data_IF_407414320359
#
_entry.id   IF_407414320359
#
_cell.length_a   1.000
_cell.length_b   1.000
_cell.length_c   1.000
_cell.angle_alpha   90.00
_cell.angle_beta   90.00
_cell.angle_gamma   90.00
#
_symmetry.space_group_name_H-M   'P 1'
#
loop_
_entity.id
_entity.type
_entity.pdbx_description
1 polymer ?
#
# COMPACT_ATOMS: atom_id res chain seq x y z
N UNK A 1 -48.88 -13.32 -60.48
CA UNK A 1 -47.31 -12.50 -59.94
C UNK A 1 -46.94 -12.35 -58.46
N UNK A 2 -47.07 -13.34 -57.86
CA UNK A 2 -47.27 -13.57 -56.27
C UNK A 2 -45.44 -13.52 -55.88
N UNK A 3 -45.36 -12.48 -55.44
CA UNK A 3 -43.56 -12.62 -54.22
C UNK A 3 -44.02 -13.03 -53.12
N UNK A 4 -43.21 -14.65 -52.84
CA UNK A 4 -42.94 -15.32 -51.73
C UNK A 4 -41.65 -14.72 -50.93
N UNK A 5 -41.63 -14.09 -49.81
CA UNK A 5 -41.00 -13.69 -48.75
C UNK A 5 -40.86 -15.29 -47.84
N UNK A 6 -39.12 -15.21 -47.99
CA UNK A 6 -39.43 -16.03 -46.76
C UNK A 6 -38.73 -15.81 -45.26
N UNK A 7 -39.67 -16.07 -45.12
CA UNK A 7 -39.23 -16.27 -42.95
C UNK A 7 -38.47 -16.57 -42.18
N UNK A 8 -37.30 -15.43 -41.91
CA UNK A 8 -36.31 -15.93 -41.90
C UNK A 8 -36.31 -16.46 -40.07
N UNK A 9 -36.45 -17.02 -39.10
CA UNK A 9 -36.81 -17.32 -37.97
C UNK A 9 -36.00 -16.63 -36.89
N UNK A 10 -36.03 -15.18 -36.00
CA UNK A 10 -35.12 -14.92 -35.47
C UNK A 10 -35.29 -15.81 -34.01
N UNK A 11 -34.57 -16.58 -33.50
CA UNK A 11 -34.42 -17.49 -32.59
C UNK A 11 -33.44 -16.54 -31.80
N UNK A 12 -34.90 -15.89 -30.55
CA UNK A 12 -34.36 -15.03 -29.51
C UNK A 12 -33.53 -15.96 -28.27
N UNK A 13 -32.17 -15.79 -28.58
CA UNK A 13 -31.42 -16.28 -27.95
C UNK A 13 -31.43 -15.07 -26.30
N UNK A 14 -31.76 -15.52 -25.49
CA UNK A 14 -31.86 -14.47 -23.99
C UNK A 14 -30.32 -14.65 -23.99
N UNK A 15 -30.09 -13.04 -23.43
CA UNK A 15 -28.95 -12.82 -23.14
C UNK A 15 -28.71 -12.76 -21.93
N UNK A 16 -28.34 -13.68 -21.50
CA UNK A 16 -27.93 -13.79 -19.82
C UNK A 16 -27.34 -12.36 -19.51
N UNK A 17 -27.70 -11.48 -18.99
CA UNK A 17 -27.00 -10.09 -18.27
C UNK A 17 -26.56 -10.26 -17.29
N UNK A 18 -25.62 -10.38 -17.44
CA UNK A 18 -24.44 -11.45 -16.40
C UNK A 18 -23.90 -9.20 -15.99
N UNK A 19 -24.41 -9.27 -14.50
CA UNK A 19 -23.99 -7.63 -14.06
C UNK A 19 -22.71 -7.63 -14.52
N UNK A 20 -22.35 -6.18 -15.36
CA UNK A 20 -20.56 -5.83 -14.80
C UNK A 20 -20.59 -5.49 -13.33
N UNK A 21 -19.41 -6.23 -13.18
CA UNK A 21 -19.07 -5.59 -11.43
C UNK A 21 -18.51 -4.61 -11.48
N UNK A 22 -18.72 -3.34 -10.74
CA UNK A 22 -18.07 -2.34 -10.87
C UNK A 22 -16.83 -2.39 -10.23
N UNK A 23 -15.53 -2.69 -10.97
CA UNK A 23 -14.16 -2.63 -10.26
C UNK A 23 -14.15 -1.20 -9.10
N UNK A 24 -13.44 -1.24 -8.16
CA UNK A 24 -13.07 -0.25 -7.01
C UNK A 24 -12.08 0.71 -7.95
N UNK A 25 -12.46 1.59 -8.10
CA UNK A 25 -11.42 2.79 -8.84
C UNK A 25 -9.83 2.65 -7.99
N UNK A 26 -9.38 2.40 -6.90
CA UNK A 26 -8.87 2.11 -5.97
C UNK A 26 -7.60 0.79 -6.11
N UNK A 27 -8.23 -0.20 -6.45
CA UNK A 27 -7.77 -1.20 -7.21
C UNK A 27 -7.81 -1.42 -8.80
N UNK A 28 -6.85 -0.64 -9.74
CA UNK A 28 -7.23 -1.37 -10.93
C UNK A 28 -7.09 -2.97 -11.59
N UNK A 29 -6.50 -3.76 -10.21
CA UNK A 29 -5.53 -4.56 -10.81
C UNK A 29 -5.66 -6.08 -10.02
N UNK A 30 -6.89 -5.76 -9.11
CA UNK A 30 -7.94 -6.80 -8.46
C UNK A 30 -7.45 -8.03 -7.82
N UNK A 31 -6.13 -8.45 -7.87
CA UNK A 31 -5.79 -9.98 -8.10
C UNK A 31 -4.90 -10.15 -6.36
N UNK A 32 -6.10 -10.37 -5.48
CA UNK A 32 -6.04 -11.25 -4.63
C UNK A 32 -5.51 -12.59 -4.79
N UNK A 33 -4.64 -13.02 -5.20
CA UNK A 33 -3.94 -14.70 -5.94
C UNK A 33 -4.37 -15.25 -4.76
N UNK A 34 -4.95 -16.31 -5.51
CA UNK A 34 -5.80 -17.40 -4.27
C UNK A 34 -4.59 -18.26 -3.85
N UNK A 35 -4.30 -18.68 -2.73
CA UNK A 35 -3.00 -19.47 -1.90
C UNK A 35 -3.05 -20.83 -3.33
N UNK A 36 -3.90 -21.31 -4.08
CA UNK A 36 -3.38 -22.11 -4.88
C UNK A 36 -2.63 -21.62 -5.93
N UNK A 37 -2.94 -20.18 -6.26
CA UNK A 37 -2.25 -19.97 -7.69
C UNK A 37 -0.59 -18.98 -7.40
N UNK A 38 -1.03 -18.98 -6.07
CA UNK A 38 0.98 -19.36 -5.47
C UNK A 38 1.41 -20.23 -5.60
N UNK A 39 0.92 -21.60 -4.93
CA UNK A 39 1.76 -22.79 -4.99
C UNK A 39 2.01 -23.43 -6.84
N UNK A 40 0.86 -23.04 -7.59
CA UNK A 40 1.57 -23.54 -8.95
C UNK A 40 2.66 -22.94 -9.81
N UNK A 41 2.80 -21.50 -9.41
CA UNK A 41 4.02 -20.51 -9.77
C UNK A 41 4.96 -20.75 -8.92
N UNK A 42 4.94 -21.67 -7.59
CA UNK A 42 6.56 -22.00 -6.77
C UNK A 42 7.14 -23.39 -7.29
N UNK A 43 5.69 -24.43 -7.73
CA UNK A 43 6.20 -25.85 -8.50
C UNK A 43 6.90 -25.07 -9.85
N UNK A 44 6.26 -24.34 -10.51
CA UNK A 44 7.12 -24.16 -12.05
C UNK A 44 8.13 -23.12 -11.56
N UNK A 45 8.60 -22.51 -10.58
CA UNK A 45 10.00 -22.15 -10.22
C UNK A 45 11.05 -22.53 -9.64
N UNK A 46 10.71 -24.28 -9.25
CA UNK A 46 11.47 -25.25 -8.96
C UNK A 46 11.11 -25.56 -7.65
N UNK A 47 10.12 -24.72 -6.67
CA UNK A 47 9.89 -25.19 -5.52
C UNK A 47 9.24 -26.24 -5.14
N UNK A 48 9.28 -26.92 -4.15
CA UNK A 48 7.69 -27.89 -3.95
C UNK A 48 7.24 -27.67 -3.18
N UNK A 49 7.36 -26.57 -1.84
CA UNK A 49 6.57 -25.93 -1.17
C UNK A 49 7.20 -24.60 -1.06
N UNK A 50 6.01 -23.60 -0.59
CA UNK A 50 5.75 -22.55 -0.03
C UNK A 50 7.21 -22.48 1.36
N UNK A 51 7.52 -23.26 1.72
CA UNK A 51 8.19 -23.32 3.29
C UNK A 51 9.70 -23.57 2.11
N UNK A 52 10.00 -24.22 1.20
CA UNK A 52 11.31 -24.07 0.79
C UNK A 52 11.73 -23.00 0.03
N UNK A 53 10.43 -22.29 -0.81
CA UNK A 53 11.17 -20.98 -1.41
C UNK A 53 11.42 -20.26 0.24
N UNK A 54 10.91 -19.72 0.88
CA UNK A 54 11.26 -19.21 2.24
C UNK A 54 12.59 -19.33 2.68
N UNK A 55 13.05 -20.80 2.31
CA UNK A 55 14.64 -21.02 2.93
C UNK A 55 15.39 -21.13 1.62
N UNK A 56 15.10 -20.94 0.66
CA UNK A 56 15.95 -20.24 -0.65
C UNK A 56 16.88 -19.10 -0.31
N UNK A 57 17.86 -19.29 -1.36
CA UNK A 57 18.71 -17.98 -1.12
C UNK A 57 18.02 -16.69 -2.12
N UNK A 58 17.14 -17.26 -2.85
CA UNK A 58 16.29 -16.71 -4.00
C UNK A 58 15.38 -15.49 -2.83
N UNK A 59 14.48 -15.87 -2.05
CA UNK A 59 13.90 -15.38 -0.96
C UNK A 59 14.75 -14.71 0.11
N UNK A 60 16.09 -15.46 0.55
CA UNK A 60 17.01 -14.88 1.29
C UNK A 60 17.87 -13.46 0.65
N UNK A 61 18.01 -13.15 -0.65
CA UNK A 61 18.50 -12.46 -1.20
C UNK A 61 17.53 -11.31 -1.49
N UNK A 62 16.20 -11.51 -2.09
CA UNK A 62 15.05 -10.59 -2.06
C UNK A 62 14.61 -9.94 -0.57
N UNK A 63 14.90 -10.18 0.53
CA UNK A 63 14.42 -10.02 1.94
C UNK A 63 16.08 -9.40 2.35
N UNK A 64 16.84 -9.56 1.95
CA UNK A 64 18.22 -8.45 2.26
C UNK A 64 18.36 -7.34 1.45
N UNK A 65 17.62 -7.61 -0.01
CA UNK A 65 18.01 -6.01 -0.53
C UNK A 65 16.53 -4.93 -0.33
N UNK A 66 15.78 -5.91 -0.09
CA UNK A 66 14.28 -5.12 0.66
C UNK A 66 14.43 -4.33 2.04
N UNK A 67 15.84 -4.97 3.33
CA UNK A 67 15.97 -4.01 3.97
C UNK A 67 17.34 -3.44 3.85
N UNK A 68 18.42 -4.04 2.75
CA UNK A 68 18.85 -2.42 2.91
C UNK A 68 18.04 -1.36 2.48
N UNK A 69 17.10 -1.02 1.33
CA UNK A 69 16.60 -0.40 1.53
C UNK A 69 15.76 0.52 2.20
N UNK A 70 14.69 -0.45 2.82
CA UNK A 70 14.14 -0.08 4.10
C UNK A 70 14.04 -0.48 5.07
N UNK A 71 14.32 -0.05 6.26
CA UNK A 71 14.72 -0.72 7.55
C UNK A 71 12.97 -0.38 8.95
N UNK A 72 12.48 0.42 8.02
CA UNK A 72 10.90 0.98 9.06
C UNK A 72 9.94 0.36 8.39
N UNK A 73 9.25 0.05 9.83
CA UNK A 73 8.17 -0.51 9.66
C UNK A 73 7.00 0.13 8.70
N UNK A 74 6.67 -0.45 7.61
CA UNK A 74 5.25 0.45 6.48
C UNK A 74 4.25 0.62 7.76
N UNK A 75 3.91 0.16 8.22
CA UNK A 75 2.37 0.48 9.48
C UNK A 75 2.86 1.44 11.07
N UNK A 76 4.02 1.22 11.49
CA UNK A 76 4.24 2.19 12.35
C UNK A 76 5.50 2.83 11.93
N UNK A 77 6.29 3.28 13.07
CA UNK A 77 7.58 3.99 12.98
C UNK A 77 8.85 3.25 13.57
N UNK A 78 8.34 2.06 14.05
CA UNK A 78 9.18 0.86 14.86
C UNK A 78 10.05 0.32 13.53
N UNK A 79 11.08 -0.60 13.69
CA UNK A 79 11.91 -1.01 12.93
C UNK A 79 11.55 -2.38 12.45
N UNK A 80 11.36 -2.75 11.50
CA UNK A 80 10.97 -4.03 10.55
C UNK A 80 11.84 -5.02 10.48
N UNK A 81 11.24 -6.22 10.88
CA UNK A 81 11.97 -7.57 11.59
C UNK A 81 11.71 -8.43 10.64
N UNK A 82 10.11 -8.19 9.67
CA UNK A 82 9.63 -9.21 8.98
C UNK A 82 9.11 -8.46 7.39
N UNK A 83 8.81 -9.41 7.03
CA UNK A 83 8.73 -9.38 4.77
C UNK A 83 7.26 -9.66 4.98
N UNK A 84 6.13 -8.56 4.75
CA UNK A 84 4.64 -8.89 4.64
C UNK A 84 4.96 -9.29 2.87
N UNK A 85 3.60 -9.97 2.31
CA UNK A 85 3.62 -10.08 0.90
C UNK A 85 1.94 -9.17 1.01
N UNK A 86 2.00 -8.72 0.25
CA UNK A 86 0.94 -7.72 -0.59
C UNK A 86 0.26 -8.36 -1.76
N UNK A 87 1.14 -9.36 -2.17
CA UNK A 87 0.30 -10.26 -3.14
C UNK A 87 1.66 -11.53 -3.95
N UNK A 88 1.19 -12.49 -4.51
CA UNK A 88 1.84 -13.24 -4.40
C UNK A 88 1.78 -13.96 -5.77
N UNK A 89 2.09 -12.85 -6.89
CA UNK A 89 2.48 -12.61 -8.55
C UNK A 89 3.89 -13.11 -8.69
N UNK A 90 4.10 -13.71 -9.88
CA UNK A 90 5.48 -14.70 -9.82
C UNK A 90 6.55 -13.45 -9.96
N UNK A 91 5.84 -11.88 -10.70
CA UNK A 91 7.23 -10.81 -10.60
C UNK A 91 7.54 -10.06 -9.30
N UNK A 92 6.78 -10.69 -8.20
CA UNK A 92 6.52 -10.72 -6.57
C UNK A 92 7.57 -11.47 -6.07
N UNK A 93 7.37 -13.23 -6.26
CA UNK A 93 8.08 -14.11 -5.47
C UNK A 93 9.64 -14.23 -6.64
N UNK A 94 9.30 -13.74 -7.68
CA UNK A 94 10.90 -13.37 -8.50
C UNK A 94 11.70 -12.56 -7.72
N UNK A 95 11.24 -11.54 -6.97
CA UNK A 95 11.74 -10.00 -6.82
C UNK A 95 11.95 -9.31 -7.75
N UNK A 96 11.30 -9.23 -8.95
CA UNK A 96 11.57 -8.17 -9.99
C UNK A 96 10.67 -7.46 -9.90
N UNK A 97 9.56 -7.30 -9.01
CA UNK A 97 8.80 -6.51 -8.06
C UNK A 97 8.57 -6.40 -6.81
N UNK A 98 9.49 -5.50 -6.43
CA UNK A 98 9.42 -5.68 -4.65
C UNK A 98 8.31 -4.30 -3.96
N UNK A 99 7.14 -3.73 -5.06
CA UNK A 99 5.46 -3.37 -4.85
C UNK A 99 4.89 -4.07 -4.65
N UNK A 100 4.97 -5.40 -4.44
CA UNK A 100 3.93 -6.68 -3.63
C UNK A 100 5.12 -6.75 -2.43
N UNK A 101 5.86 -6.28 -1.68
CA UNK A 101 6.92 -7.31 -0.89
C UNK A 101 6.34 -5.37 0.24
N UNK A 102 6.27 -5.99 1.22
CA UNK A 102 6.35 -4.87 2.58
C UNK A 102 6.84 -5.13 3.51
N UNK A 103 8.02 -4.05 4.40
CA UNK A 103 8.92 -4.47 5.65
C UNK A 103 8.15 -4.13 6.70
N UNK A 104 7.56 -4.79 7.69
CA UNK A 104 6.59 -4.78 8.92
C UNK A 104 7.25 -5.09 9.50
N UNK A 105 7.03 -4.69 11.31
CA UNK A 105 7.59 -4.91 12.66
C UNK A 105 6.85 -6.43 13.38
N UNK A 106 7.01 -7.44 13.93
CA UNK A 106 6.31 -8.35 14.07
C UNK A 106 5.05 -8.26 14.79
N UNK A 107 5.18 -7.31 15.57
CA UNK A 107 3.56 -6.83 15.86
C UNK A 107 2.72 -6.56 14.96
N UNK A 108 3.15 -5.72 13.93
CA UNK A 108 2.69 -5.16 13.39
C UNK A 108 1.74 -6.44 12.00
N UNK A 109 3.02 -7.48 11.74
CA UNK A 109 2.80 -8.30 10.89
C UNK A 109 1.54 -9.55 11.74
N UNK A 110 1.59 -9.76 13.42
CA UNK A 110 0.81 -10.66 13.85
C UNK A 110 -0.28 -9.59 13.68
N UNK A 111 -0.80 -8.65 14.05
CA UNK A 111 -1.93 -7.45 14.14
C UNK A 111 -2.25 -7.93 12.53
N UNK A 112 -2.43 -7.89 11.61
CA UNK A 112 -2.21 -7.80 10.38
C UNK A 112 -2.68 -9.53 9.73
N UNK A 113 -2.15 -10.72 10.53
CA UNK A 113 -1.92 -11.80 9.91
C UNK A 113 -2.88 -12.69 11.26
N UNK A 114 -3.79 -11.77 12.49
CA UNK A 114 -4.37 -12.86 13.57
C UNK A 114 -5.60 -12.04 13.44
N UNK A 115 -6.29 -12.47 14.41
CA UNK A 115 -7.72 -11.65 14.84
C UNK A 115 -7.22 -11.57 16.64
N UNK A 116 -7.94 -10.62 17.12
CA UNK A 116 -7.95 -10.89 18.78
C UNK A 116 -8.18 -12.17 19.20
N UNK A 117 -9.11 -13.05 18.73
CA UNK A 117 -8.88 -14.56 19.43
C UNK A 117 -8.27 -15.62 19.06
N UNK A 118 -7.00 -15.15 18.69
CA UNK A 118 -5.74 -15.73 18.35
C UNK A 118 -5.49 -16.58 16.60
N UNK A 119 -6.64 -16.52 16.15
CA UNK A 119 -7.28 -17.01 14.74
C UNK A 119 -6.39 -16.67 13.39
N UNK A 120 -5.87 -17.23 12.53
CA UNK A 120 -5.24 -16.38 11.32
C UNK A 120 -6.36 -15.98 10.79
N UNK A 121 -5.97 -14.77 10.14
CA UNK A 121 -6.81 -14.29 9.04
C UNK A 121 -6.50 -14.80 7.42
N UNK A 122 -7.17 -15.35 7.10
CA UNK A 122 -6.95 -15.78 5.26
C UNK A 122 -7.39 -14.81 4.62
N UNK A 123 -6.65 -14.64 3.60
CA UNK A 123 -6.67 -14.10 2.08
C UNK A 123 -7.25 -12.53 2.24
N UNK A 124 -8.27 -12.08 2.04
CA UNK A 124 -8.77 -10.82 1.93
C UNK A 124 -8.90 -10.29 3.06
N UNK A 125 -9.06 -11.09 4.44
CA UNK A 125 -9.53 -10.46 5.64
C UNK A 125 -8.08 -10.15 5.76
N UNK A 126 -7.00 -10.51 5.72
CA UNK A 126 -5.56 -10.26 6.09
C UNK A 126 -5.27 -8.89 5.56
N UNK A 127 -5.57 -9.00 4.30
CA UNK A 127 -5.60 -7.34 3.34
C UNK A 127 -5.81 -6.31 3.79
N UNK A 128 -7.17 -6.84 4.08
CA UNK A 128 -8.49 -5.80 4.46
C UNK A 128 -8.10 -5.03 6.04
N UNK A 129 -7.20 -6.11 6.50
CA UNK A 129 -6.59 -5.22 8.16
C UNK A 129 -5.28 -4.23 7.92
N UNK A 130 -4.52 -5.19 6.99
CA UNK A 130 -3.61 -3.81 6.55
C UNK A 130 -3.58 -2.94 5.89
N UNK A 131 -4.68 -3.22 5.11
CA UNK A 131 -5.22 -1.31 4.45
C UNK A 131 -5.51 -0.67 5.25
N UNK A 132 -6.44 -1.41 6.42
CA UNK A 132 -7.18 -0.34 7.68
C UNK A 132 -5.65 0.42 8.59
N UNK A 133 -5.03 -0.60 8.79
CA UNK A 133 -3.63 0.48 9.37
C UNK A 133 -2.87 1.25 8.95
N UNK A 134 -2.66 0.70 6.98
CA UNK A 134 -1.79 1.75 6.49
C UNK A 134 -2.87 3.02 6.62
N UNK A 135 -3.86 2.95 6.05
CA UNK A 135 -5.13 4.20 5.91
C UNK A 135 -4.87 5.21 7.66
N UNK A 136 -5.11 3.99 8.57
CA UNK A 136 -4.53 4.99 9.78
C UNK A 136 -3.54 5.68 10.17
N UNK A 137 -2.45 5.21 10.01
CA UNK A 137 -0.92 5.57 10.14
C UNK A 137 -0.82 7.22 8.87
N UNK A 138 -1.47 6.75 7.54
CA UNK A 138 -1.70 8.11 6.58
C UNK A 138 -2.06 9.54 7.39
N UNK A 139 -3.56 9.07 7.94
CA UNK A 139 -4.01 9.94 8.13
C UNK A 139 -3.45 10.67 9.25
N UNK A 140 -3.10 9.66 10.16
CA UNK A 140 -1.86 10.50 11.09
C UNK A 140 -1.00 11.04 10.87
N UNK A 141 -0.13 10.98 9.65
CA UNK A 141 1.24 11.91 9.56
C UNK A 141 0.20 13.16 8.86
N UNK A 142 -0.95 13.45 8.12
CA UNK A 142 -1.47 13.90 7.57
C UNK A 142 -1.99 15.41 8.83
N UNK A 143 -2.03 14.77 9.74
CA UNK A 143 -3.25 15.42 10.98
C UNK A 143 -1.92 16.24 11.42
N UNK A 144 -0.55 15.64 11.65
CA UNK A 144 1.09 16.11 12.16
C UNK A 144 1.45 17.01 11.16
N UNK A 145 1.56 16.75 9.84
CA UNK A 145 1.88 18.02 9.00
C UNK A 145 1.04 19.03 8.60
N UNK A 146 -0.24 19.02 8.78
CA UNK A 146 -1.31 20.05 9.27
C UNK A 146 -0.75 20.43 10.51
N UNK A 147 -0.75 20.62 11.33
CA UNK A 147 -0.52 20.77 13.07
C UNK A 147 0.74 21.61 12.93
N UNK A 148 1.57 21.10 12.34
CA UNK A 148 3.59 21.62 11.83
C UNK A 148 3.32 22.65 11.05
N UNK A 149 2.74 23.00 10.07
CA UNK A 149 2.29 23.72 8.88
C UNK A 149 1.52 25.26 10.20
N UNK A 150 0.72 24.54 10.80
CA UNK A 150 0.02 25.74 11.67
C UNK A 150 1.17 26.28 12.72
N UNK A 151 2.09 25.77 13.29
CA UNK A 151 2.79 26.05 14.11
C UNK A 151 4.04 26.70 13.55
N UNK A 152 4.86 26.15 12.59
CA UNK A 152 5.50 27.21 11.92
C UNK A 152 4.57 28.75 10.98
N UNK A 153 3.96 28.60 10.60
CA UNK A 153 2.86 29.84 10.57
C UNK A 153 3.04 30.96 11.47
N UNK A 154 2.40 30.48 12.36
CA UNK A 154 2.36 31.28 13.83
C UNK A 154 3.70 31.91 14.36
N UNK A 155 4.97 30.79 14.17
CA UNK A 155 6.34 31.11 14.22
C UNK A 155 6.99 32.71 13.91
N UNK A 156 6.59 32.55 12.53
CA UNK A 156 6.88 33.48 11.32
C UNK A 156 6.27 34.47 11.78
N UNK A 157 4.85 34.42 11.83
CA UNK A 157 3.97 35.59 12.45
C UNK A 157 4.52 36.11 13.49
N UNK A 158 5.07 35.51 14.52
CA UNK A 158 6.05 36.09 16.25
C UNK A 158 7.24 36.60 15.61
N UNK A 159 7.71 35.99 14.74
CA UNK A 159 9.34 36.17 14.07
C UNK A 159 9.13 37.99 13.47
N UNK A 160 8.36 37.93 12.70
CA UNK A 160 8.10 39.58 11.98
C UNK A 160 7.38 40.16 12.51
N UNK A 161 6.43 40.05 13.70
CA UNK A 161 6.78 41.02 14.45
C UNK A 161 7.48 41.26 15.28
N UNK A 162 7.99 40.72 15.68
CA UNK A 162 9.97 41.09 16.86
C UNK A 162 10.51 42.13 15.87
N UNK A 163 10.59 41.45 14.70
CA UNK A 163 11.65 42.30 14.09
C UNK A 163 11.05 43.76 13.70
N UNK A 164 9.65 43.99 13.38
CA UNK A 164 9.70 45.32 13.34
C UNK A 164 9.45 45.99 14.99
N UNK A 165 9.40 45.13 15.93
CA UNK A 165 9.27 46.31 16.92
C UNK A 165 10.69 46.39 17.43
N UNK A 166 12.12 45.84 16.72
CA UNK A 166 13.82 45.73 16.85
C UNK A 166 13.77 46.86 15.69
N UNK A 167 13.50 47.03 14.76
CA UNK A 167 13.95 48.42 14.36
C UNK A 167 12.83 49.68 14.17
N UNK A 168 12.08 49.69 14.75
CA UNK A 168 11.43 50.93 15.17
C UNK A 168 12.18 51.37 16.53
N UNK A 169 13.37 50.94 17.00
CA UNK A 169 13.88 51.65 18.58
C UNK A 169 15.54 51.79 17.96
N UNK A 170 15.95 51.06 16.87
CA UNK A 170 17.27 51.58 16.79
C UNK A 170 17.11 53.51 16.49
N UNK A 171 17.40 54.49 16.88
CA UNK A 171 17.44 55.49 16.19
C UNK A 171 18.82 55.87 15.53
N UNK A 172 18.38 56.49 14.09
CA UNK A 172 19.43 57.07 13.54
C UNK A 172 20.44 57.79 13.94
N UNK A 173 21.62 57.00 14.46
CA UNK A 173 22.94 57.92 15.12
C UNK A 173 23.63 57.93 13.84
N UNK A 174 23.58 59.24 13.58
CA UNK A 174 25.01 59.92 13.09
C UNK A 174 24.63 60.30 11.58
N UNK A 175 23.98 61.55 11.33
CA UNK A 175 25.15 62.29 10.97
C UNK A 175 26.03 62.68 11.22
N UNK A 176 27.43 62.47 11.23
CA UNK A 176 28.59 62.79 11.87
C UNK A 176 29.30 63.59 10.30
N UNK A 177 29.21 65.11 10.39
CA UNK A 177 29.70 65.86 9.86
C UNK A 177 30.49 65.97 8.47
#
# INVERSE_FOLDING_TARGET
MGRSNPQIGLMHARRQRFKRKKIDPRFPNGRVVKYFERNDILKEMGFATYKDYLQSDLWKAIRTDLFKKNRVCSLCDGVASEVHHLDYSRDTLEGVNQEGLTPICRTCHELVETFPSGDKRLGKSAQRQYDKLMKTKLRKIQQEKGAERTRQKKLRKEAARAIRQTTAEQPLVGDFI
#
